data_IF_703811240505
#
_entry.id   IF_703811240505
#
_cell.length_a   1.000
_cell.length_b   1.000
_cell.length_c   1.000
_cell.angle_alpha   90.00
_cell.angle_beta   90.00
_cell.angle_gamma   90.00
#
_symmetry.space_group_name_H-M   'P 1'
#
loop_
_entity.id
_entity.type
_entity.pdbx_description
1 polymer ?
#
# COMPACT_ATOMS: atom_id res chain seq x y z
N UNK A 1 55.38 12.74 -3.71
CA UNK A 1 53.86 12.89 -4.24
C UNK A 1 52.52 12.15 -3.97
N UNK A 2 52.34 11.33 -3.29
CA UNK A 2 51.70 10.20 -3.78
C UNK A 2 50.73 9.67 -2.41
N UNK A 3 51.23 10.55 -1.28
CA UNK A 3 50.90 10.46 -0.37
C UNK A 3 49.53 11.39 0.56
N UNK A 4 48.98 12.52 -0.50
CA UNK A 4 48.35 13.60 -0.52
C UNK A 4 47.21 13.20 -1.95
N UNK A 5 47.16 12.34 -2.35
CA UNK A 5 46.10 11.52 -3.19
C UNK A 5 45.14 10.65 -1.75
N UNK A 6 45.66 10.54 -1.47
CA UNK A 6 45.13 9.33 -0.07
C UNK A 6 44.11 10.12 0.96
N UNK A 7 44.04 11.63 1.18
CA UNK A 7 43.36 12.29 1.63
C UNK A 7 42.37 13.04 1.01
N UNK A 8 42.40 12.83 -0.26
CA UNK A 8 41.43 13.68 -1.32
C UNK A 8 40.17 12.77 -1.77
N UNK A 9 40.28 11.54 -1.73
CA UNK A 9 39.47 10.43 -1.54
C UNK A 9 38.54 9.96 -0.29
N UNK A 10 38.53 11.06 0.66
CA UNK A 10 37.66 10.62 1.65
C UNK A 10 36.78 11.87 2.05
N UNK A 11 36.81 13.32 0.78
CA UNK A 11 35.61 14.35 0.52
C UNK A 11 34.35 13.64 -0.50
N UNK A 12 34.15 12.73 -0.21
CA UNK A 12 33.13 12.56 -1.36
C UNK A 12 31.81 13.19 -0.48
N UNK A 13 31.28 14.19 -1.14
CA UNK A 13 30.08 13.84 -0.35
C UNK A 13 29.07 12.88 0.19
N UNK A 14 28.79 12.58 1.24
CA UNK A 14 27.12 12.38 1.27
C UNK A 14 26.41 12.96 0.82
N UNK A 15 25.75 11.83 -0.08
CA UNK A 15 24.31 11.58 -1.29
C UNK A 15 23.60 11.48 -0.04
N UNK A 16 22.22 12.24 0.48
CA UNK A 16 21.26 11.86 1.15
C UNK A 16 20.93 10.53 0.45
N UNK A 17 20.82 9.50 1.37
CA UNK A 17 20.07 8.31 0.66
C UNK A 17 18.94 8.54 1.47
N UNK A 18 17.91 8.64 0.20
CA UNK A 18 16.26 7.94 0.29
C UNK A 18 15.83 7.26 0.91
N UNK A 19 15.96 6.75 2.62
CA UNK A 19 15.78 6.16 3.47
C UNK A 19 14.42 5.62 3.64
N UNK A 20 13.30 6.03 2.96
CA UNK A 20 11.84 5.60 2.99
C UNK A 20 11.58 5.41 1.98
N UNK A 21 10.74 4.14 0.74
CA UNK A 21 10.11 3.46 1.85
C UNK A 21 10.45 2.26 2.42
N UNK A 22 10.52 1.35 3.79
CA UNK A 22 11.19 -0.18 4.21
C UNK A 22 10.57 -1.19 3.37
N UNK A 23 9.32 -1.09 3.28
CA UNK A 23 8.68 -2.45 2.70
C UNK A 23 7.87 -1.71 1.31
N UNK A 24 7.60 -2.27 0.13
CA UNK A 24 7.25 -2.43 -0.65
C UNK A 24 6.05 -3.43 -1.09
N UNK A 25 4.88 -2.61 -2.18
CA UNK A 25 3.46 -4.11 -1.63
C UNK A 25 3.14 -3.95 -3.03
N UNK A 26 3.18 -4.78 -3.88
CA UNK A 26 2.74 -4.35 -4.98
C UNK A 26 1.32 -4.71 -4.86
N UNK A 27 0.16 -4.29 -5.23
CA UNK A 27 -1.34 -4.04 -4.95
C UNK A 27 -1.97 -4.69 -6.55
N UNK A 28 -3.37 -5.56 -6.24
CA UNK A 28 -4.19 -5.32 -7.16
C UNK A 28 -5.74 -5.33 -6.37
N UNK A 29 -6.36 -4.65 -7.58
CA UNK A 29 -7.76 -3.90 -6.52
C UNK A 29 -8.89 -4.72 -7.67
N UNK A 30 -9.91 -5.29 -6.95
CA UNK A 30 -11.02 -5.83 -7.73
C UNK A 30 -11.94 -5.19 -7.41
N UNK A 31 -12.62 -4.19 -8.09
CA UNK A 31 -14.38 -3.63 -7.29
C UNK A 31 -15.28 -4.75 -7.87
N UNK A 32 -15.79 -4.91 -6.89
CA UNK A 32 -18.00 -5.15 -7.22
C UNK A 32 -18.43 -3.94 -6.89
N UNK A 33 -19.22 -4.23 -7.94
CA UNK A 33 -20.49 -3.14 -8.39
C UNK A 33 -21.82 -3.87 -8.89
N UNK A 34 -22.89 -3.45 -7.86
CA UNK A 34 -24.46 -3.63 -8.02
C UNK A 34 -24.93 -3.78 -9.50
N UNK A 35 -26.40 -4.07 -9.81
CA UNK A 35 -27.13 -3.58 -10.82
C UNK A 35 -27.14 -2.25 -11.67
N UNK A 36 -27.05 -1.34 -10.31
CA UNK A 36 -27.33 -0.06 -10.46
C UNK A 36 -25.72 0.89 -10.79
N UNK A 37 -24.96 0.47 -10.52
CA UNK A 37 -23.66 0.61 -10.68
C UNK A 37 -22.73 1.27 -9.57
N UNK A 38 -23.39 0.74 -7.87
CA UNK A 38 -22.84 1.00 -6.99
C UNK A 38 -21.77 0.50 -6.86
N UNK A 39 -20.37 0.77 -5.90
CA UNK A 39 -19.57 0.29 -5.46
C UNK A 39 -19.84 -0.23 -4.24
N UNK A 40 -19.89 -1.70 -4.04
CA UNK A 40 -20.50 -2.42 -2.82
C UNK A 40 -19.37 -2.99 -2.38
N UNK A 41 -18.10 -3.25 -2.65
CA UNK A 41 -17.06 -3.46 -1.96
C UNK A 41 -15.83 -3.92 -2.81
N UNK A 42 -14.63 -4.38 -2.23
CA UNK A 42 -13.32 -4.26 -2.97
C UNK A 42 -12.55 -5.33 -2.45
N UNK A 43 -11.96 -6.04 -3.38
CA UNK A 43 -10.90 -7.17 -3.24
C UNK A 43 -9.64 -6.69 -3.71
N UNK A 44 -9.06 -6.68 -2.10
CA UNK A 44 -7.14 -6.62 -2.23
C UNK A 44 -6.33 -7.51 -1.82
N UNK A 45 -5.92 -7.51 -2.72
CA UNK A 45 -4.11 -8.55 -3.34
C UNK A 45 -3.13 -7.22 -2.62
N UNK A 46 -2.52 -7.96 -1.81
CA UNK A 46 -1.29 -7.46 -1.34
C UNK A 46 -0.37 -8.61 -1.61
N UNK A 47 0.62 -8.30 -2.86
CA UNK A 47 2.08 -8.76 -2.91
C UNK A 47 3.38 -8.44 -2.03
N UNK A 48 3.89 -9.13 -1.27
CA UNK A 48 4.87 -8.34 -0.47
C UNK A 48 6.02 -8.15 -1.38
N UNK A 49 6.75 -7.30 -0.82
CA UNK A 49 8.58 -7.77 -1.58
C UNK A 49 9.10 -9.31 -1.08
N UNK A 50 10.21 -9.72 -1.46
CA UNK A 50 10.87 -11.09 -1.36
C UNK A 50 11.20 -10.42 0.41
N UNK A 51 12.23 -9.57 0.27
CA UNK A 51 13.01 -9.37 1.71
C UNK A 51 12.13 -9.01 2.80
N UNK A 52 10.95 -8.35 2.85
CA UNK A 52 9.92 -8.25 3.83
C UNK A 52 8.85 -9.71 4.37
N UNK A 53 8.68 -10.29 3.14
CA UNK A 53 8.06 -11.82 3.10
C UNK A 53 9.44 -13.10 3.85
N UNK A 54 10.55 -12.90 3.72
CA UNK A 54 11.40 -13.61 4.59
C UNK A 54 11.28 -13.01 5.92
N UNK A 55 11.73 -12.00 5.99
CA UNK A 55 11.54 -11.36 7.65
C UNK A 55 9.99 -12.03 8.53
N UNK A 56 8.63 -11.97 7.79
CA UNK A 56 7.80 -11.97 8.33
C UNK A 56 7.73 -13.41 8.94
N UNK A 57 8.19 -14.72 8.04
CA UNK A 57 8.20 -16.13 7.80
C UNK A 57 9.29 -16.18 9.18
N UNK A 58 10.37 -15.62 9.31
CA UNK A 58 11.79 -15.62 9.74
C UNK A 58 11.15 -15.06 11.77
N UNK A 59 10.25 -14.06 11.53
CA UNK A 59 9.68 -13.76 12.58
C UNK A 59 8.49 -14.89 13.32
N UNK A 60 8.12 -15.49 12.46
CA UNK A 60 6.66 -16.24 12.98
C UNK A 60 7.18 -17.68 13.21
N UNK A 61 8.78 -17.52 12.47
CA UNK A 61 9.50 -18.91 12.69
C UNK A 61 8.46 -20.29 12.14
N UNK A 62 8.58 -19.64 10.45
CA UNK A 62 7.54 -20.36 9.53
C UNK A 62 8.71 -20.91 8.58
N UNK A 63 8.40 -21.91 7.64
CA UNK A 63 8.96 -22.54 6.33
C UNK A 63 10.39 -23.07 7.09
N UNK A 64 10.45 -23.47 8.64
CA UNK A 64 11.57 -23.98 9.15
C UNK A 64 12.83 -24.78 8.08
N UNK A 65 11.98 -25.69 6.99
CA UNK A 65 12.95 -26.37 6.17
C UNK A 65 14.07 -25.20 5.29
N UNK A 66 13.08 -24.48 5.27
CA UNK A 66 13.54 -23.73 4.02
C UNK A 66 13.27 -23.55 2.44
N UNK A 67 12.33 -24.62 2.29
CA UNK A 67 11.78 -25.13 0.91
C UNK A 67 11.19 -23.85 0.40
N UNK A 68 10.61 -23.02 0.68
CA UNK A 68 9.71 -22.03 0.27
C UNK A 68 8.36 -22.80 -0.25
N UNK A 69 7.82 -23.74 0.54
CA UNK A 69 6.46 -24.45 0.49
C UNK A 69 5.89 -24.50 1.93
N UNK A 70 4.88 -23.26 2.15
CA UNK A 70 4.50 -23.09 3.22
C UNK A 70 3.09 -24.25 3.56
N UNK A 71 3.04 -24.96 4.63
CA UNK A 71 2.21 -25.82 5.06
C UNK A 71 0.75 -24.92 5.09
N UNK A 72 -0.18 -25.59 4.91
CA UNK A 72 -1.74 -24.85 5.54
C UNK A 72 -1.92 -24.43 6.59
N UNK A 73 -1.36 -24.99 7.29
CA UNK A 73 -1.63 -24.51 8.95
C UNK A 73 -0.41 -23.34 8.97
N UNK A 74 0.71 -23.05 8.13
CA UNK A 74 1.59 -22.05 8.26
C UNK A 74 1.00 -20.72 7.60
N UNK A 75 0.19 -21.27 6.31
CA UNK A 75 -0.66 -20.24 5.58
C UNK A 75 -1.93 -19.59 6.67
N UNK A 76 -2.53 -20.62 7.39
CA UNK A 76 -3.41 -19.81 7.75
C UNK A 76 -2.77 -18.95 9.38
N UNK A 77 -1.24 -18.91 9.67
CA UNK A 77 -0.58 -18.35 10.40
C UNK A 77 -0.11 -17.22 10.03
N UNK A 78 0.00 -17.30 9.13
CA UNK A 78 0.55 -15.77 7.95
C UNK A 78 -1.24 -15.11 7.59
N UNK A 79 -2.14 -15.84 7.29
CA UNK A 79 -3.46 -14.88 6.86
C UNK A 79 -3.71 -14.35 8.67
N UNK A 80 -3.75 -15.04 9.99
CA UNK A 80 -4.17 -14.48 11.05
C UNK A 80 -3.47 -13.12 11.48
N UNK A 81 -1.85 -13.34 11.09
CA UNK A 81 -0.91 -12.38 11.00
C UNK A 81 -1.57 -11.17 10.37
N UNK A 82 -1.63 -11.12 9.35
CA UNK A 82 -2.07 -9.94 8.40
C UNK A 82 -3.18 -9.11 8.65
N UNK A 83 -4.10 -10.10 9.00
CA UNK A 83 -5.86 -9.49 9.30
C UNK A 83 -6.43 -9.72 10.35
N UNK A 84 -6.21 -10.36 11.32
CA UNK A 84 -7.19 -10.51 12.82
C UNK A 84 -6.63 -9.56 13.88
N UNK A 85 -5.55 -8.30 13.76
CA UNK A 85 -5.11 -7.93 14.76
C UNK A 85 -4.90 -6.35 14.15
N UNK A 86 -5.79 -5.99 13.51
CA UNK A 86 -5.67 -4.19 12.81
C UNK A 86 -6.39 -3.60 14.22
N UNK A 87 -5.20 -2.10 14.72
CA UNK A 87 -5.66 -1.23 15.62
C UNK A 87 -7.06 -0.20 15.27
N UNK A 88 -7.53 -0.12 16.28
CA UNK A 88 -9.47 0.49 15.91
C UNK A 88 -9.03 1.33 14.78
N UNK A 89 -7.81 2.18 14.75
CA UNK A 89 -7.57 3.67 13.80
C UNK A 89 -6.53 2.89 12.65
N UNK A 90 -6.41 1.60 12.26
CA UNK A 90 -5.78 1.17 11.18
C UNK A 90 -6.68 0.77 10.34
N UNK A 91 -7.56 1.76 9.46
CA UNK A 91 -8.25 1.53 8.09
C UNK A 91 -7.62 0.37 7.24
N UNK A 92 -6.54 -0.02 7.02
CA UNK A 92 -5.63 -0.78 6.34
C UNK A 92 -5.39 -0.15 4.99
N UNK A 93 -4.34 1.03 5.13
CA UNK A 93 -4.15 1.71 4.05
C UNK A 93 -4.72 2.34 2.77
N UNK A 94 -6.49 1.96 2.63
CA UNK A 94 -7.21 1.81 1.64
C UNK A 94 -8.24 3.02 1.99
N UNK A 95 -8.42 4.15 1.07
CA UNK A 95 -9.17 5.42 1.20
C UNK A 95 -9.64 5.74 0.38
N UNK A 96 -11.30 5.45 0.66
CA UNK A 96 -12.54 6.04 -0.72
C UNK A 96 -12.99 7.39 -0.11
N UNK A 97 -12.82 8.02 -1.12
CA UNK A 97 -13.87 9.21 -1.07
C UNK A 97 -15.36 8.93 -2.33
N UNK A 98 -16.24 9.71 -2.18
CA UNK A 98 -17.42 10.00 -3.08
C UNK A 98 -16.79 10.80 -3.92
N UNK A 99 -17.71 11.03 -5.04
CA UNK A 99 -17.43 12.34 -6.00
C UNK A 99 -17.79 13.94 -5.27
N UNK A 100 -18.49 13.66 -4.19
CA UNK A 100 -18.44 14.92 -3.35
C UNK A 100 -17.42 15.01 -1.79
N UNK A 101 -16.54 14.17 -1.94
CA UNK A 101 -15.53 14.11 -1.34
C UNK A 101 -15.33 13.53 -0.42
N UNK A 102 -16.35 12.90 0.25
CA UNK A 102 -16.81 12.35 1.57
C UNK A 102 -16.00 11.51 1.75
N UNK A 103 -15.14 10.63 2.77
CA UNK A 103 -14.75 9.70 3.36
C UNK A 103 -15.81 8.33 3.33
N UNK A 104 -15.68 7.23 2.25
CA UNK A 104 -16.14 6.16 2.74
C UNK A 104 -15.78 4.94 3.32
N UNK A 105 -16.55 4.57 4.84
CA UNK A 105 -15.96 3.69 5.27
C UNK A 105 -15.81 2.30 4.47
N UNK A 106 -15.17 1.38 4.71
CA UNK A 106 -14.51 0.01 4.56
C UNK A 106 -14.97 -0.88 5.56
N UNK A 107 -15.84 -2.15 5.44
CA UNK A 107 -15.93 -2.83 6.52
C UNK A 107 -14.75 -3.75 7.06
N UNK A 108 -14.60 -4.28 8.29
CA UNK A 108 -14.01 -5.05 8.10
C UNK A 108 -13.22 -6.46 7.52
N UNK A 109 -11.36 -6.53 7.15
CA UNK A 109 -11.40 -7.17 6.20
C UNK A 109 -11.52 -8.79 6.38
N UNK A 110 -11.81 -9.50 5.10
CA UNK A 110 -12.55 -10.53 5.34
C UNK A 110 -11.19 -11.57 4.54
N UNK A 111 -10.31 -12.28 5.02
CA UNK A 111 -9.40 -13.02 4.36
C UNK A 111 -10.33 -14.00 3.41
N UNK A 112 -9.32 -14.32 1.89
CA UNK A 112 -9.91 -14.81 0.66
C UNK A 112 -8.53 -16.07 0.68
N UNK A 113 -7.42 -15.61 0.85
CA UNK A 113 -6.52 -16.47 0.81
C UNK A 113 -5.19 -15.86 1.20
N UNK A 114 -4.04 -16.76 1.57
CA UNK A 114 -2.31 -16.38 1.61
C UNK A 114 -1.83 -17.34 0.42
N UNK A 115 -0.93 -17.46 -0.35
CA UNK A 115 0.23 -17.79 -1.00
C UNK A 115 1.59 -17.50 -0.70
N UNK A 116 2.53 -17.94 -0.81
CA UNK A 116 3.96 -17.95 -1.19
C UNK A 116 4.10 -18.44 -2.46
N UNK A 117 4.70 -17.30 -3.60
CA UNK A 117 4.89 -17.19 -4.88
C UNK A 117 6.27 -16.54 -5.20
N UNK A 118 7.28 -17.05 -5.72
CA UNK A 118 8.14 -16.46 -5.99
C UNK A 118 9.43 -15.88 -4.69
N UNK A 119 8.94 -16.72 -3.48
CA UNK A 119 9.61 -15.84 -2.31
C UNK A 119 8.99 -14.88 -1.48
N UNK A 120 7.42 -14.22 -2.49
CA UNK A 120 6.80 -13.33 -2.20
C UNK A 120 5.03 -13.69 -1.36
N UNK A 121 5.36 -13.50 0.20
CA UNK A 121 3.71 -13.45 0.29
C UNK A 121 2.44 -12.72 -0.18
N UNK A 122 1.88 -13.60 -0.92
CA UNK A 122 0.52 -13.22 -1.39
C UNK A 122 -0.31 -13.12 -1.16
N UNK A 123 -1.16 -11.81 -0.02
CA UNK A 123 -2.30 -12.38 0.80
C UNK A 123 -3.54 -11.46 -0.31
N UNK A 124 -4.66 -12.16 -0.25
CA UNK A 124 -6.00 -11.42 -0.24
C UNK A 124 -7.22 -11.43 0.79
N UNK A 125 -7.65 -10.07 0.48
CA UNK A 125 -8.87 -9.69 1.39
C UNK A 125 -9.98 -9.14 0.60
N UNK A 126 -11.41 -8.83 1.31
CA UNK A 126 -12.20 -8.31 0.49
C UNK A 126 -12.86 -7.24 1.62
N UNK A 127 -13.57 -5.97 1.52
CA UNK A 127 -13.48 -4.93 2.20
C UNK A 127 -14.78 -4.47 2.01
N UNK A 128 -16.18 -4.75 2.37
CA UNK A 128 -17.51 -4.23 2.09
C UNK A 128 -17.02 -2.57 2.15
N UNK A 129 -18.28 -2.11 1.45
CA UNK A 129 -18.00 -0.75 1.09
C UNK A 129 -19.44 -0.51 0.81
N UNK A 130 -20.69 0.45 1.97
CA UNK A 130 -21.77 0.73 1.83
C UNK A 130 -22.34 1.30 0.27
N UNK A 131 -23.18 0.59 -0.17
CA UNK A 131 -23.44 1.22 -1.58
C UNK A 131 -23.74 2.28 -2.08
N UNK A 132 -22.57 2.83 -2.65
CA UNK A 132 -22.53 4.68 -3.26
C UNK A 132 -22.07 4.02 -4.26
N UNK A 133 -22.33 5.17 -5.59
CA UNK A 133 -22.22 5.27 -6.85
C UNK A 133 -20.62 5.57 -7.39
N UNK A 134 -20.41 4.88 -8.26
CA UNK A 134 -19.14 4.18 -8.38
C UNK A 134 -18.60 5.22 -9.04
N UNK A 135 -19.73 6.50 -9.79
CA UNK A 135 -19.01 7.50 -10.99
C UNK A 135 -18.44 8.44 -9.46
N UNK A 136 -17.33 8.80 -10.24
CA UNK A 136 -16.23 9.63 -9.17
C UNK A 136 -15.77 9.22 -7.81
N UNK A 137 -15.80 8.10 -7.58
CA UNK A 137 -15.43 7.41 -6.71
C UNK A 137 -13.80 7.39 -6.87
N UNK A 138 -12.89 8.09 -5.71
CA UNK A 138 -11.70 8.21 -5.64
C UNK A 138 -10.97 6.93 -4.49
N UNK A 139 -9.91 6.26 -4.74
CA UNK A 139 -9.37 5.78 -4.26
C UNK A 139 -7.75 5.81 -3.66
N UNK A 140 -7.61 5.62 -3.15
CA UNK A 140 -6.08 5.56 -2.95
C UNK A 140 -5.41 4.98 -1.64
N UNK A 141 -4.55 4.36 -2.17
CA UNK A 141 -3.69 3.00 -1.26
C UNK A 141 -2.52 3.84 -0.22
N UNK A 142 -1.91 4.31 0.43
CA UNK A 142 -0.90 4.73 1.56
C UNK A 142 -0.93 4.08 2.67
N UNK A 143 0.42 4.21 3.25
CA UNK A 143 0.65 4.54 4.33
C UNK A 143 0.61 5.38 5.35
N UNK A 144 0.08 5.66 6.08
CA UNK A 144 0.35 7.46 6.46
C UNK A 144 1.53 8.03 6.86
N UNK A 145 1.97 6.87 7.18
CA UNK A 145 3.75 7.18 7.83
C UNK A 145 5.03 7.38 6.72
N UNK A 146 4.56 6.35 5.84
CA UNK A 146 5.52 6.43 4.57
C UNK A 146 6.47 5.04 4.92
N UNK A 147 6.28 4.19 5.55
CA UNK A 147 6.89 3.35 5.68
C UNK A 147 6.54 1.87 4.72
N UNK A 148 5.57 1.46 4.49
CA UNK A 148 5.07 1.14 3.59
C UNK A 148 4.95 2.08 2.36
N UNK A 149 4.92 1.61 0.70
CA UNK A 149 4.98 1.57 0.18
C UNK A 149 4.15 0.65 -0.94
N UNK A 150 2.80 1.32 -1.49
CA UNK A 150 1.71 0.72 -2.17
C UNK A 150 2.33 0.86 -3.73
N UNK A 151 2.17 0.07 -4.68
CA UNK A 151 1.91 0.42 -5.75
C UNK A 151 1.25 -0.33 -6.53
N UNK A 152 -0.09 0.27 -7.53
CA UNK A 152 -0.74 -0.34 -8.03
C UNK A 152 -0.76 -1.12 -9.41
N UNK A 153 0.22 -2.04 -9.19
CA UNK A 153 1.13 -2.58 -10.40
C UNK A 153 0.06 -3.85 -11.03
N UNK A 154 -0.75 -4.45 -10.07
CA UNK A 154 -1.45 -5.44 -10.84
C UNK A 154 -2.45 -5.34 -11.02
N UNK A 155 -3.25 -3.79 -10.98
CA UNK A 155 -4.05 -2.53 -11.64
C UNK A 155 -5.09 -2.95 -10.75
N UNK A 156 -6.09 -2.62 -11.73
CA UNK A 156 -7.88 -2.16 -11.11
C UNK A 156 -8.95 -2.55 -12.06
N UNK A 157 -9.15 -3.67 -11.69
CA UNK A 157 -10.40 -4.33 -11.94
C UNK A 157 -11.86 -4.19 -11.80
N UNK A 158 -12.48 -3.96 -12.56
CA UNK A 158 -14.29 -3.85 -12.47
C UNK A 158 -15.14 -3.62 -13.63
N UNK A 159 -16.42 -4.54 -13.44
CA UNK A 159 -17.75 -4.12 -14.47
C UNK A 159 -17.55 -3.39 -15.12
N UNK A 160 -17.82 -3.86 -16.49
CA UNK A 160 -18.36 -2.27 -17.76
C UNK A 160 -19.62 -2.13 -16.84
N UNK A 161 -20.39 -1.20 -17.36
CA UNK A 161 -19.55 -0.11 -17.91
C UNK A 161 -18.43 1.26 -17.45
N UNK A 162 -18.08 0.89 -16.33
CA UNK A 162 -17.13 1.31 -15.21
C UNK A 162 -15.91 0.74 -15.74
N UNK A 163 -14.65 1.73 -15.59
CA UNK A 163 -13.67 1.95 -15.60
C UNK A 163 -12.77 2.47 -14.39
N UNK A 164 -11.14 2.39 -14.32
CA UNK A 164 -10.59 2.91 -13.45
C UNK A 164 -9.57 3.94 -14.08
N UNK A 165 -9.14 5.42 -13.75
CA UNK A 165 -7.86 5.47 -14.16
C UNK A 165 -6.68 5.31 -12.85
N UNK A 166 -5.58 4.79 -13.18
CA UNK A 166 -4.71 5.47 -12.13
C UNK A 166 -3.50 6.41 -12.72
N UNK A 167 -3.36 7.33 -11.75
CA UNK A 167 -2.89 8.57 -12.10
C UNK A 167 -1.76 8.27 -11.12
N UNK A 168 -0.33 7.87 -11.15
CA UNK A 168 0.86 7.76 -10.58
C UNK A 168 1.08 9.69 -9.58
N UNK A 169 1.56 9.55 -8.91
CA UNK A 169 2.31 10.68 -7.88
C UNK A 169 2.90 11.25 -8.55
N UNK A 170 2.75 12.77 -8.04
CA UNK A 170 4.36 13.63 -8.64
C UNK A 170 5.13 13.72 -7.44
N UNK A 171 6.36 12.34 -7.71
CA UNK A 171 7.39 12.49 -6.32
C UNK A 171 7.91 13.52 -5.99
N UNK A 172 8.11 14.25 -7.20
CA UNK A 172 8.91 15.57 -6.64
C UNK A 172 8.36 16.72 -6.05
N UNK A 173 6.70 16.71 -6.51
CA UNK A 173 5.75 17.38 -5.21
C UNK A 173 5.73 16.76 -3.84
N UNK A 174 5.79 15.50 -3.77
CA UNK A 174 5.83 14.49 -2.77
C UNK A 174 6.86 15.55 -2.13
N UNK A 175 8.32 15.39 -2.26
CA UNK A 175 9.47 15.56 -1.54
C UNK A 175 9.00 17.00 -1.08
N UNK A 176 8.45 17.57 -2.10
CA UNK A 176 8.61 19.17 -1.24
C UNK A 176 7.74 19.33 -0.11
N UNK A 177 6.86 18.56 -0.42
CA UNK A 177 5.95 18.48 0.88
C UNK A 177 6.06 18.04 2.14
N UNK A 178 7.05 16.79 1.66
CA UNK A 178 7.72 16.51 2.95
C UNK A 178 8.79 16.86 3.59
N UNK A 179 9.79 17.92 2.88
CA UNK A 179 10.37 19.09 3.13
C UNK A 179 9.80 20.06 3.67
N UNK A 180 9.01 20.40 3.56
CA UNK A 180 7.86 21.84 4.07
C UNK A 180 7.54 21.13 5.11
N UNK A 181 6.78 20.22 5.41
CA UNK A 181 6.28 19.50 7.06
C UNK A 181 7.51 19.38 7.72
N UNK A 182 8.67 18.59 7.18
CA UNK A 182 10.06 18.37 8.02
C UNK A 182 10.41 20.45 8.80
N UNK A 183 10.50 20.70 8.06
CA UNK A 183 10.68 22.15 8.25
C UNK A 183 10.15 22.95 9.47
N UNK A 184 8.55 22.41 10.00
CA UNK A 184 7.94 23.07 10.59
C UNK A 184 8.27 21.94 12.18
N UNK A 185 8.76 21.09 12.01
CA UNK A 185 9.22 20.05 13.14
C UNK A 185 10.23 20.41 14.19
N UNK A 186 10.30 21.01 15.20
CA UNK A 186 11.23 21.82 16.08
C UNK A 186 12.12 20.08 16.12
N UNK A 187 13.83 20.59 16.10
CA UNK A 187 14.76 19.60 16.26
C UNK A 187 14.47 18.61 17.19
N UNK A 188 14.07 19.30 18.40
CA UNK A 188 14.12 18.57 19.90
C UNK A 188 12.95 17.80 20.14
N UNK A 189 11.69 17.73 19.16
CA UNK A 189 10.83 17.04 19.01
C UNK A 189 10.53 15.68 18.35
N UNK A 190 9.63 14.97 18.56
CA UNK A 190 9.68 13.57 18.19
C UNK A 190 7.43 13.70 17.74
N UNK A 191 7.98 13.95 16.01
CA UNK A 191 6.42 14.40 15.70
C UNK A 191 5.95 13.39 14.62
N UNK A 192 5.09 12.49 14.76
CA UNK A 192 4.88 11.63 13.59
C UNK A 192 3.87 12.17 12.72
N UNK A 193 5.07 12.34 11.34
CA UNK A 193 4.63 13.06 10.43
C UNK A 193 4.22 11.97 9.18
N UNK A 194 2.05 12.12 8.81
CA UNK A 194 1.57 11.61 8.07
C UNK A 194 2.29 12.07 6.54
N UNK A 195 3.00 11.60 5.74
CA UNK A 195 3.22 12.25 4.52
C UNK A 195 3.07 11.30 3.72
N UNK A 196 2.91 9.58 4.00
CA UNK A 196 2.72 8.72 2.69
C UNK A 196 1.32 9.24 1.25
N UNK A 197 0.38 9.94 2.06
CA UNK A 197 -0.61 10.72 1.34
C UNK A 197 -0.04 11.33 0.17
N UNK A 198 0.93 11.80 0.30
CA UNK A 198 1.69 12.56 -1.30
C UNK A 198 2.31 11.64 -1.80
N UNK A 199 3.15 10.31 -1.46
CA UNK A 199 2.94 9.25 -2.83
C UNK A 199 2.31 8.01 -3.13
N UNK A 200 0.46 8.35 -2.84
CA UNK A 200 -0.01 7.82 -2.98
C UNK A 200 -0.54 7.82 -4.49
N UNK A 201 -0.26 6.91 -5.31
CA UNK A 201 -1.65 6.78 -6.36
C UNK A 201 -2.96 7.51 -6.55
N UNK A 202 -3.64 8.24 -7.75
CA UNK A 202 -4.95 8.25 -7.15
C UNK A 202 -6.11 7.21 -8.52
N UNK A 203 -6.68 6.90 -7.72
CA UNK A 203 -7.51 5.76 -8.74
C UNK A 203 -8.69 6.73 -8.96
N UNK A 204 -9.55 6.65 -9.94
CA UNK A 204 -10.93 7.36 -10.17
C UNK A 204 -12.02 6.53 -11.47
N UNK A 205 -12.85 6.19 -10.44
CA UNK A 205 -13.80 5.49 -11.51
C UNK A 205 -14.47 6.60 -12.25
N UNK A 206 -14.79 5.83 -13.36
CA UNK A 206 -15.87 6.65 -14.39
C UNK A 206 -16.22 5.54 -15.56
N UNK A 207 -17.93 5.90 -15.58
CA UNK A 207 -18.62 4.80 -15.84
C UNK A 207 -19.41 5.56 -17.19
N UNK A 208 -19.51 4.45 -18.01
CA UNK A 208 -20.62 5.21 -19.47
C UNK A 208 -21.84 5.36 -19.15
N UNK A 209 -22.82 6.55 -19.28
CA UNK A 209 -23.38 6.76 -19.86
C UNK A 209 -24.51 6.04 -19.92
N UNK A 210 -25.70 5.65 -18.75
CA UNK A 210 -26.61 4.99 -19.08
C UNK A 210 -27.44 4.81 -20.63
N UNK A 211 -27.85 4.42 -21.31
CA UNK A 211 -27.83 4.43 -22.53
C UNK A 211 -29.59 4.11 -22.71
#
# INVERSE_FOLDING_TARGET
MTKWLACLLLLLPAIPARAHPHVFVDTTLRLSLDSERQLTGIEVTWAYDALFSLLILEDMGLDADGDGVLAPDELEQVQRFDLDNWPEDFEGDLYLRDAEGRSLALGAPEGRGVQLIDGQLVSVHYRDVAPTPAEGVEIRQFDPTYYVAYEVSGGVALPEPCRAEVEAPDTEAAERAVDEELAQVPEDQFELLEVGKYYAERITLTCAPSS
#
